data_IF_239677483484
#
_entry.id   IF_239677483484
#
_cell.length_a   1.000
_cell.length_b   1.000
_cell.length_c   1.000
_cell.angle_alpha   90.00
_cell.angle_beta   90.00
_cell.angle_gamma   90.00
#
_symmetry.space_group_name_H-M   'P 1'
#
loop_
_entity.id
_entity.type
_entity.pdbx_description
1 polymer ?
#
# COMPACT_ATOMS: atom_id res chain seq x y z
N UNK A 1 25.95 13.71 -7.86
CA UNK A 1 24.62 12.84 -7.98
C UNK A 1 23.94 12.99 -6.36
N UNK A 2 22.45 11.74 -6.48
CA UNK A 2 21.99 11.58 -5.05
C UNK A 2 21.59 12.85 -4.57
N UNK A 3 21.95 14.25 -4.56
CA UNK A 3 21.62 15.23 -4.08
C UNK A 3 19.80 15.25 -4.10
N UNK A 4 19.16 15.35 -3.16
CA UNK A 4 17.45 15.51 -3.12
C UNK A 4 16.92 16.78 -3.91
N UNK A 5 16.55 17.05 -5.09
CA UNK A 5 16.28 18.25 -5.88
C UNK A 5 14.59 18.52 -5.97
N UNK A 6 14.26 16.81 -5.55
CA UNK A 6 12.52 17.14 -5.51
C UNK A 6 11.72 16.47 -4.35
N UNK A 7 10.36 17.07 -3.60
CA UNK A 7 9.94 16.81 -2.28
C UNK A 7 9.40 15.33 -2.94
N UNK A 8 9.38 14.22 -1.94
CA UNK A 8 9.22 13.16 -1.86
C UNK A 8 7.69 12.63 -1.18
N UNK A 9 7.10 11.51 -1.15
CA UNK A 9 6.13 11.11 -0.31
C UNK A 9 5.60 9.95 -0.81
N UNK A 10 5.07 8.93 0.36
CA UNK A 10 4.44 7.48 0.08
C UNK A 10 3.55 7.82 -0.07
N UNK A 11 2.58 9.10 -0.13
CA UNK A 11 0.86 9.54 -0.40
C UNK A 11 0.91 9.89 -2.45
N UNK A 12 0.17 9.03 -2.55
CA UNK A 12 0.18 9.42 -4.06
C UNK A 12 -0.19 11.13 -4.07
N UNK A 13 -0.05 11.83 -5.46
CA UNK A 13 0.01 13.22 -5.66
C UNK A 13 0.69 14.19 -5.02
N UNK A 14 1.91 13.81 -4.93
CA UNK A 14 3.38 14.52 -4.32
C UNK A 14 3.65 16.05 -5.12
N UNK A 15 3.70 15.25 -6.97
CA UNK A 15 4.46 16.32 -7.47
C UNK A 15 3.02 16.63 -8.02
N UNK A 16 2.52 18.13 -7.71
CA UNK A 16 1.41 18.42 -8.63
C UNK A 16 1.18 19.45 -9.74
N UNK A 17 2.99 19.93 -10.27
CA UNK A 17 2.77 20.81 -11.47
C UNK A 17 3.97 20.19 -12.06
N UNK A 18 4.03 20.62 -13.24
CA UNK A 18 5.72 20.27 -13.87
C UNK A 18 6.48 20.82 -13.50
N UNK A 19 8.06 20.41 -13.02
CA UNK A 19 8.99 20.81 -13.26
C UNK A 19 10.17 20.64 -13.34
N UNK A 20 10.90 21.24 -13.99
CA UNK A 20 12.40 21.38 -14.61
C UNK A 20 13.56 21.17 -13.53
N UNK A 21 14.51 20.34 -14.10
CA UNK A 21 15.54 20.11 -13.19
C UNK A 21 17.14 20.38 -14.17
N UNK A 22 17.67 21.54 -13.85
CA UNK A 22 18.77 21.56 -15.20
C UNK A 22 20.09 20.19 -14.35
N UNK A 23 20.78 19.46 -15.36
CA UNK A 23 21.68 18.54 -15.37
C UNK A 23 23.35 19.22 -15.92
N UNK A 24 23.81 19.60 -15.26
CA UNK A 24 25.24 19.64 -15.41
C UNK A 24 26.38 18.30 -15.39
N UNK A 25 26.13 17.58 -16.82
CA UNK A 25 27.02 16.54 -16.63
C UNK A 25 28.66 17.15 -16.79
N UNK A 26 29.67 16.76 -15.99
CA UNK A 26 31.18 17.10 -16.10
C UNK A 26 31.74 15.67 -16.46
N UNK A 27 31.11 15.04 -17.45
CA UNK A 27 31.74 14.04 -18.61
C UNK A 27 32.40 14.33 -19.41
N UNK A 28 33.33 14.97 -19.32
CA UNK A 28 34.88 14.94 -20.07
C UNK A 28 34.31 14.79 -21.82
N UNK A 29 34.20 15.90 -22.48
CA UNK A 29 34.46 16.65 -23.49
C UNK A 29 33.42 18.35 -23.83
N UNK A 30 33.34 19.30 -22.63
CA UNK A 30 32.35 19.83 -23.03
C UNK A 30 31.11 19.50 -23.11
N UNK A 31 30.52 18.90 -22.04
CA UNK A 31 28.96 18.35 -22.02
C UNK A 31 28.36 19.92 -22.42
N UNK A 32 26.82 19.54 -23.08
CA UNK A 32 25.35 20.28 -22.99
C UNK A 32 24.83 19.94 -21.44
N UNK A 33 24.47 21.28 -21.13
CA UNK A 33 22.76 21.14 -20.22
C UNK A 33 22.02 20.19 -20.51
N UNK A 34 21.86 19.08 -19.73
CA UNK A 34 20.34 18.29 -19.93
C UNK A 34 19.35 18.71 -18.82
N UNK A 35 18.27 18.98 -19.50
CA UNK A 35 17.08 19.60 -18.86
C UNK A 35 15.80 17.86 -18.67
N UNK A 36 15.70 17.71 -17.23
CA UNK A 36 14.98 16.96 -17.11
C UNK A 36 13.55 17.40 -16.78
N UNK A 37 12.01 17.13 -17.09
CA UNK A 37 10.85 17.60 -16.89
C UNK A 37 10.38 16.08 -16.47
N UNK A 38 9.88 16.95 -15.04
CA UNK A 38 9.15 15.63 -14.25
C UNK A 38 7.88 15.80 -14.35
N UNK A 39 6.79 15.34 -14.61
CA UNK A 39 5.12 15.69 -14.19
C UNK A 39 4.35 15.04 -13.27
N UNK A 40 3.16 15.63 -13.10
CA UNK A 40 2.35 15.10 -12.24
C UNK A 40 1.48 13.90 -12.63
N UNK A 41 1.59 13.05 -11.78
CA UNK A 41 1.64 11.43 -11.88
C UNK A 41 -0.43 11.19 -12.30
N UNK A 42 -0.80 10.63 -13.60
CA UNK A 42 -1.55 10.37 -14.39
C UNK A 42 -2.08 8.80 -13.91
N UNK A 43 -3.35 9.05 -13.81
CA UNK A 43 -3.80 7.58 -13.99
C UNK A 43 -5.11 7.34 -14.78
N UNK A 44 -5.29 6.46 -15.92
CA UNK A 44 -6.41 6.37 -16.97
C UNK A 44 -6.96 5.51 -16.19
N UNK A 45 -8.37 5.81 -16.91
CA UNK A 45 -9.58 4.88 -16.18
C UNK A 45 -9.84 3.47 -16.76
N UNK A 46 -8.71 3.04 -18.02
CA UNK A 46 -9.03 1.91 -18.77
C UNK A 46 -8.44 1.07 -18.29
N UNK A 47 -7.34 1.62 -17.53
CA UNK A 47 -6.01 0.39 -17.29
C UNK A 47 -6.38 -0.54 -15.86
N UNK A 48 -7.68 -0.08 -15.67
CA UNK A 48 -7.98 -0.96 -13.80
C UNK A 48 -9.28 -1.41 -13.66
N UNK A 49 -9.61 -2.23 -13.58
CA UNK A 49 -10.47 -3.50 -13.43
C UNK A 49 -11.59 -3.10 -12.00
N UNK A 50 -10.99 -2.49 -11.47
CA UNK A 50 -11.56 -2.55 -9.89
C UNK A 50 -11.09 -0.86 -9.33
N UNK A 51 -11.72 -0.40 -8.06
CA UNK A 51 -11.46 0.38 -7.16
C UNK A 51 -10.30 -0.37 -6.48
N UNK A 52 -10.37 -1.66 -6.16
CA UNK A 52 -8.96 -2.41 -5.60
C UNK A 52 -8.05 -2.46 -5.80
N UNK A 53 -8.15 -2.95 -7.37
CA UNK A 53 -6.74 -2.78 -7.58
C UNK A 53 -6.19 -1.56 -7.82
N UNK A 54 -6.91 -0.21 -7.80
CA UNK A 54 -6.11 0.97 -7.92
C UNK A 54 -5.75 1.67 -6.21
N UNK A 55 -6.30 0.96 -5.38
CA UNK A 55 -5.85 0.96 -3.68
C UNK A 55 -4.11 -0.28 -3.41
N UNK A 56 -4.38 -1.53 -4.12
CA UNK A 56 -3.38 -2.32 -3.88
C UNK A 56 -2.37 -1.63 -5.06
N UNK A 57 -2.53 -0.97 -6.29
CA UNK A 57 -1.45 -0.62 -7.04
C UNK A 57 -0.87 0.86 -5.91
N UNK A 58 -1.27 1.35 -4.88
CA UNK A 58 -0.77 2.61 -4.52
C UNK A 58 -1.33 3.69 -4.76
N UNK A 59 -2.46 3.79 -5.69
CA UNK A 59 -2.75 5.10 -6.34
C UNK A 59 -3.80 5.73 -5.75
N UNK A 60 -4.52 5.43 -4.69
CA UNK A 60 -5.48 5.91 -4.07
C UNK A 60 -5.32 6.25 -2.46
N UNK A 61 -5.27 7.35 -1.48
CA UNK A 61 -5.28 7.19 -0.58
C UNK A 61 -5.52 6.46 0.34
N UNK A 62 -4.88 5.39 1.36
CA UNK A 62 -5.60 4.41 2.26
C UNK A 62 -6.31 4.47 3.21
N UNK A 63 -5.79 5.74 4.19
CA UNK A 63 -6.36 6.73 5.04
C UNK A 63 -7.81 7.28 4.81
N UNK A 64 -8.25 7.25 3.73
CA UNK A 64 -9.52 7.61 3.51
C UNK A 64 -10.85 6.26 3.15
N UNK A 65 -9.87 5.19 2.55
CA UNK A 65 -10.49 3.83 2.30
C UNK A 65 -11.71 3.67 3.31
N UNK A 66 -13.02 3.76 3.16
CA UNK A 66 -14.02 3.02 3.18
C UNK A 66 -14.33 1.62 3.41
N UNK A 67 -14.35 1.28 2.51
CA UNK A 67 -14.76 -0.54 1.94
C UNK A 67 -12.72 -1.14 1.77
N UNK A 68 -12.53 -1.49 2.61
CA UNK A 68 -10.96 -2.38 2.31
C UNK A 68 -11.26 -3.56 1.96
N UNK A 69 -12.27 -4.26 2.28
CA UNK A 69 -12.55 -5.93 1.88
C UNK A 69 -12.12 -6.28 0.61
N UNK A 70 -12.89 -5.97 -0.57
CA UNK A 70 -11.81 -6.12 -2.06
C UNK A 70 -10.18 -5.86 -1.84
N UNK A 71 -10.18 -4.86 -1.39
CA UNK A 71 -8.57 -4.90 -1.49
C UNK A 71 -7.57 -5.82 -0.56
N UNK A 72 -7.94 -6.25 0.23
CA UNK A 72 -8.36 -7.08 1.24
C UNK A 72 -7.69 -8.30 0.43
N UNK A 73 -9.29 -8.96 0.43
CA UNK A 73 -9.06 -10.43 -0.47
C UNK A 73 -7.93 -10.41 -1.76
N UNK A 74 -8.26 -9.21 -2.61
CA UNK A 74 -6.98 -9.52 -3.51
C UNK A 74 -5.56 -9.57 -2.81
N UNK A 75 -4.90 -9.12 -1.91
CA UNK A 75 -3.73 -9.26 -1.33
C UNK A 75 -4.00 -10.46 -0.70
N UNK A 76 -4.97 -11.27 -0.47
CA UNK A 76 -5.07 -12.68 0.15
C UNK A 76 -4.83 -13.58 -0.60
N UNK A 77 -5.71 -13.10 -2.27
CA UNK A 77 -5.69 -13.94 -3.25
C UNK A 77 -4.24 -14.18 -4.25
N UNK A 78 -3.13 -13.15 -4.05
CA UNK A 78 -2.02 -12.94 -4.41
C UNK A 78 -1.22 -13.56 -3.54
N UNK A 79 -0.99 -13.39 -2.30
CA UNK A 79 -0.18 -13.82 -0.87
C UNK A 79 -0.22 -15.22 -0.77
N UNK A 80 -1.46 -15.14 -0.17
CA UNK A 80 -2.27 -16.33 0.23
C UNK A 80 -2.16 -16.34 2.03
N UNK A 81 -3.12 -16.89 2.65
CA UNK A 81 -4.13 -16.50 4.00
C UNK A 81 -2.84 -16.64 4.95
N UNK A 82 -2.72 -18.53 4.73
CA UNK A 82 -1.79 -18.73 5.66
C UNK A 82 -0.50 -17.87 5.71
N UNK A 83 0.21 -17.46 4.80
CA UNK A 83 1.40 -17.02 4.88
C UNK A 83 1.44 -15.27 5.43
N UNK A 84 0.36 -15.15 5.34
CA UNK A 84 -0.15 -13.69 5.83
C UNK A 84 -0.30 -13.64 7.66
N UNK A 85 -1.25 -14.84 7.75
CA UNK A 85 -0.84 -15.22 9.07
C UNK A 85 0.01 -15.36 10.06
N UNK A 86 1.07 -16.00 9.31
CA UNK A 86 2.59 -16.34 9.60
C UNK A 86 3.21 -15.00 9.27
N UNK A 87 3.36 -14.61 8.54
CA UNK A 87 4.08 -13.16 8.76
C UNK A 87 3.96 -11.75 9.66
N UNK A 88 2.53 -12.08 9.86
CA UNK A 88 1.91 -11.08 11.02
C UNK A 88 1.80 -11.87 12.58
N UNK A 89 2.48 -13.34 12.63
CA UNK A 89 2.18 -13.66 13.70
C UNK A 89 1.35 -13.80 14.38
N UNK A 90 0.14 -13.64 13.81
CA UNK A 90 -1.43 -13.57 14.09
C UNK A 90 -2.29 -15.46 13.75
N UNK A 91 -1.43 -16.17 13.23
CA UNK A 91 -1.88 -17.57 13.41
C UNK A 91 -3.08 -18.20 14.19
N UNK A 92 -2.55 -18.28 15.50
CA UNK A 92 -2.83 -18.53 16.36
C UNK A 92 -4.41 -17.78 16.99
N UNK A 93 -4.31 -16.53 16.88
CA UNK A 93 -5.75 -15.68 16.99
C UNK A 93 -6.35 -15.83 15.99
N UNK A 94 -6.37 -16.82 14.91
CA UNK A 94 -7.43 -16.73 13.72
C UNK A 94 -8.35 -18.29 14.38
N UNK A 95 -8.88 -17.73 15.00
CA UNK A 95 -10.31 -18.92 15.28
C UNK A 95 -11.26 -18.96 14.78
N UNK A 96 -11.87 -20.09 14.36
CA UNK A 96 -12.39 -21.11 13.51
C UNK A 96 -13.74 -20.08 13.13
N UNK A 97 -14.22 -19.23 13.92
CA UNK A 97 -15.42 -18.46 13.86
C UNK A 97 -14.96 -17.34 12.87
N UNK A 98 -13.78 -16.83 13.22
CA UNK A 98 -13.03 -15.63 11.83
C UNK A 98 -13.38 -16.37 10.27
N UNK A 99 -12.21 -17.39 10.51
CA UNK A 99 -12.28 -17.95 9.27
C UNK A 99 -13.77 -18.48 8.73
N UNK A 100 -14.82 -19.07 9.31
CA UNK A 100 -16.15 -19.04 8.66
C UNK A 100 -16.79 -17.67 8.33
N UNK A 101 -16.27 -16.41 8.89
CA UNK A 101 -17.04 -15.31 8.13
C UNK A 101 -16.17 -14.30 6.54
N UNK A 102 -14.86 -15.22 6.57
CA UNK A 102 -13.99 -14.84 4.78
C UNK A 102 -12.84 -14.48 5.14
N UNK A 103 -12.18 -15.06 4.48
CA UNK A 103 -10.61 -14.72 4.17
C UNK A 103 -9.85 -13.45 4.64
N UNK A 104 -10.67 -12.77 4.60
CA UNK A 104 -10.18 -11.19 4.74
C UNK A 104 -10.52 -10.87 6.40
N UNK A 105 -11.83 -11.17 6.87
CA UNK A 105 -12.17 -11.45 8.64
C UNK A 105 -11.15 -12.71 9.16
N UNK A 106 -10.87 -13.44 8.84
CA UNK A 106 -9.55 -13.85 9.46
C UNK A 106 -8.49 -13.28 9.61
N UNK A 107 -7.62 -12.94 8.37
CA UNK A 107 -6.77 -12.39 8.56
C UNK A 107 -6.62 -10.98 9.83
N UNK A 108 -8.00 -9.75 9.19
CA UNK A 108 -7.80 -8.96 9.69
C UNK A 108 -8.31 -8.64 11.30
N UNK A 109 -9.27 -9.82 11.64
CA UNK A 109 -9.34 -9.70 12.86
C UNK A 109 -8.48 -10.53 14.09
N UNK A 110 -7.83 -11.61 13.43
CA UNK A 110 -6.67 -11.85 14.00
C UNK A 110 -5.88 -10.99 14.05
N UNK A 111 -5.12 -10.89 13.45
CA UNK A 111 -3.92 -9.26 13.19
C UNK A 111 -4.62 -8.42 14.53
N UNK A 112 -5.96 -8.20 14.83
CA UNK A 112 -6.66 -6.82 15.51
C UNK A 112 -6.14 -7.34 16.92
N UNK A 113 -6.65 -9.04 17.18
CA UNK A 113 -6.60 -9.11 18.71
C UNK A 113 -4.98 -9.38 19.01
N UNK A 114 -4.16 -10.06 17.93
CA UNK A 114 -2.71 -10.26 18.27
C UNK A 114 -1.98 -8.84 18.72
N UNK A 115 -2.71 -7.75 18.14
CA UNK A 115 -2.16 -6.48 18.62
C UNK A 115 -2.84 -5.69 19.12
N UNK A 116 -4.08 -6.15 19.55
CA UNK A 116 -4.67 -5.75 21.30
C UNK A 116 -5.38 -4.24 20.59
N UNK A 117 -5.78 -4.21 19.11
CA UNK A 117 -6.82 -3.21 17.93
C UNK A 117 -8.54 -3.93 18.45
N UNK A 118 -8.92 -2.88 19.16
CA UNK A 118 -10.21 -3.00 19.54
C UNK A 118 -11.04 -1.62 19.27
N UNK A 119 -12.32 -1.96 18.99
CA UNK A 119 -12.91 -1.16 18.86
C UNK A 119 -13.81 -1.10 20.68
N UNK A 120 -14.83 -0.28 20.68
CA UNK A 120 -15.76 -0.36 22.02
C UNK A 120 -16.94 -2.09 22.01
N UNK A 121 -16.77 -2.29 23.22
CA UNK A 121 -17.37 -3.62 23.31
C UNK A 121 -16.80 -4.76 23.07
N UNK A 122 -15.00 -4.68 22.67
CA UNK A 122 -14.46 -5.69 22.43
C UNK A 122 -14.16 -6.05 21.18
N UNK A 123 -14.90 -5.65 19.85
CA UNK A 123 -14.81 -5.76 18.64
C UNK A 123 -13.46 -5.52 18.14
N UNK A 124 -12.97 -6.80 17.34
CA UNK A 124 -11.61 -6.27 16.56
C UNK A 124 -11.64 -5.63 15.66
N UNK A 125 -10.85 -4.32 15.90
CA UNK A 125 -10.56 -3.39 14.66
C UNK A 125 -10.32 -3.64 13.72
N UNK A 126 -10.87 -4.42 12.57
CA UNK A 126 -10.56 -4.63 11.59
C UNK A 126 -9.70 -3.58 10.19
N UNK A 127 -10.18 -2.18 10.56
CA UNK A 127 -9.75 -1.00 9.81
C UNK A 127 -8.86 -0.96 10.19
N UNK A 128 -8.24 -0.77 11.14
CA UNK A 128 -7.39 -0.58 11.96
C UNK A 128 -5.74 -1.50 11.10
N UNK A 129 -6.41 -2.61 11.53
CA UNK A 129 -5.89 -3.99 10.54
C UNK A 129 -5.56 -3.53 9.37
N UNK A 130 -6.24 -3.87 8.45
CA UNK A 130 -6.66 -3.15 6.73
C UNK A 130 -5.48 -2.44 6.66
N UNK A 131 -5.46 -1.32 7.04
CA UNK A 131 -4.46 -0.15 6.63
C UNK A 131 -3.30 -0.32 7.07
N UNK A 132 -2.79 -1.72 7.73
CA UNK A 132 -1.51 -1.94 8.36
C UNK A 132 -1.15 -2.39 6.44
N UNK A 133 -1.98 -3.72 6.50
CA UNK A 133 -2.12 -4.97 5.28
C UNK A 133 -1.95 -4.03 3.90
N UNK A 134 -2.22 -3.30 4.00
CA UNK A 134 -2.82 -2.22 3.14
C UNK A 134 -1.31 -1.66 2.26
N UNK A 135 -0.74 -0.84 3.54
CA UNK A 135 0.03 -0.25 3.66
C UNK A 135 1.68 -0.92 3.49
N UNK A 136 1.54 -2.41 3.90
CA UNK A 136 2.60 -3.10 3.85
C UNK A 136 2.78 -3.87 2.17
N UNK A 137 1.77 -3.99 1.92
CA UNK A 137 1.74 -4.39 1.16
C UNK A 137 2.05 -3.50 -0.28
N UNK A 138 1.69 -2.10 -0.35
CA UNK A 138 2.22 -1.45 -1.28
C UNK A 138 3.27 -0.52 -1.39
N UNK A 139 4.29 -1.44 -0.30
CA UNK A 139 5.50 -0.40 0.17
C UNK A 139 6.19 -1.74 -0.40
N UNK A 140 5.64 -3.03 -1.13
CA UNK A 140 6.80 -3.74 -1.74
C UNK A 140 7.36 -4.77 -0.17
N UNK A 141 6.43 -4.92 0.83
CA UNK A 141 7.02 -5.77 1.80
C UNK A 141 7.04 -6.98 1.40
N UNK A 142 8.14 -7.95 1.86
CA UNK A 142 8.20 -9.15 1.37
C UNK A 142 7.59 -10.51 1.98
N UNK A 143 6.95 -10.80 2.12
CA UNK A 143 6.02 -11.70 2.50
C UNK A 143 6.91 -13.40 2.63
N UNK A 144 8.34 -13.36 3.12
CA UNK A 144 9.19 -14.50 3.32
C UNK A 144 8.77 -14.79 5.05
#
# INVERSE_FOLDING_TARGET
>A
WGAKKVSMSRQPGKTKHLQTLELITEDKAGGNPIQLCDCPGLVFPTAVRSKADLVVSGTVPIDYLRDYRPSIDLIIEKVGLDKLLEHYKCGDYCTLNFRRLGRTRALLSAYAVRYKKFLKLGVPDEYAAARVVLRDYCIGRKWE
#
